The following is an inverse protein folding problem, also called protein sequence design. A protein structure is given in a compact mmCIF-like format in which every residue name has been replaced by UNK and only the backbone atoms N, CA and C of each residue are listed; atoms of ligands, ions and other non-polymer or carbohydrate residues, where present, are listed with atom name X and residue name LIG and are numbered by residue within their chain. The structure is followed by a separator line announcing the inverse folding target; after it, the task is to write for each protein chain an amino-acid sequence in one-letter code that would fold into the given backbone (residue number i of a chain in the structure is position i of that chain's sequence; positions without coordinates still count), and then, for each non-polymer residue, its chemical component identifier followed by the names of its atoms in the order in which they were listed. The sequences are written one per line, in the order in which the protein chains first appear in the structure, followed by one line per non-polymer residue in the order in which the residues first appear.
data_IF_361475728515
#
_entry.id   IF_361475728515
#
_cell.length_a   1.000
_cell.length_b   1.000
_cell.length_c   1.000
_cell.angle_alpha   90.00
_cell.angle_beta   90.00
_cell.angle_gamma   90.00
#
_symmetry.space_group_name_H-M   'P 1'
#
loop_
_entity.id
_entity.type
_entity.pdbx_description
1 polymer ?
#
# COMPACT_ATOMS: atom_id res chain seq x y z
N UNK A 1 -0.49 -13.27 9.87
CA UNK A 1 -1.21 -12.12 10.41
C UNK A 1 -2.92 -12.00 9.99
N UNK A 2 -3.67 -12.42 9.04
CA UNK A 2 -4.56 -11.98 8.31
C UNK A 2 -5.72 -12.37 9.10
N UNK A 3 -5.30 -13.77 9.51
CA UNK A 3 -6.39 -14.69 10.04
C UNK A 3 -6.76 -14.40 11.95
N UNK A 4 -5.40 -13.67 12.38
CA UNK A 4 -5.65 -13.09 13.51
C UNK A 4 -6.21 -11.63 13.81
N UNK A 5 -5.78 -10.98 12.33
CA UNK A 5 -6.58 -9.75 12.30
C UNK A 5 -8.37 -9.89 12.11
N UNK A 6 -8.32 -10.91 11.40
CA UNK A 6 -9.55 -11.09 10.97
C UNK A 6 -10.61 -12.11 12.57
N UNK A 7 -9.76 -12.60 13.35
CA UNK A 7 -10.13 -12.93 14.61
C UNK A 7 -10.78 -11.52 15.82
N UNK A 8 -9.47 -11.43 15.67
CA UNK A 8 -10.10 -9.65 16.71
C UNK A 8 -10.78 -9.02 16.17
N UNK A 9 -11.20 -8.65 14.62
CA UNK A 9 -12.00 -7.81 14.59
C UNK A 9 -13.34 -8.29 14.70
N UNK A 10 -13.67 -9.74 14.71
CA UNK A 10 -14.73 -10.22 14.26
C UNK A 10 -15.44 -10.42 15.96
N UNK A 11 -14.51 -10.76 16.89
CA UNK A 11 -14.64 -10.49 18.06
C UNK A 11 -14.77 -9.34 18.82
N UNK A 12 -14.06 -8.05 18.03
CA UNK A 12 -14.86 -6.94 18.18
C UNK A 12 -16.10 -6.22 17.93
N UNK A 13 -16.83 -6.96 16.54
CA UNK A 13 -17.67 -6.71 15.98
C UNK A 13 -18.85 -7.14 16.80
N UNK A 14 -18.51 -8.38 17.15
CA UNK A 14 -19.61 -9.16 18.15
C UNK A 14 -19.95 -8.79 19.37
N UNK A 15 -18.74 -8.21 20.01
CA UNK A 15 -18.87 -8.32 21.40
C UNK A 15 -18.92 -7.17 21.95
N UNK A 16 -18.40 -5.80 20.69
CA UNK A 16 -18.03 -4.44 21.24
C UNK A 16 -18.79 -3.59 20.85
N UNK A 17 -18.59 -3.64 19.81
CA UNK A 17 -19.25 -2.42 18.61
C UNK A 17 -20.08 -2.01 18.96
N UNK A 18 -21.62 -2.78 19.44
CA UNK A 18 -22.72 -2.23 19.43
C UNK A 18 -22.46 -0.97 20.82
N UNK A 19 -21.68 -1.84 21.32
CA UNK A 19 -21.54 -0.13 23.16
C UNK A 19 -20.47 0.68 22.70
N UNK A 20 -19.50 0.55 22.20
CA UNK A 20 -18.29 1.31 22.40
C UNK A 20 -17.89 1.91 20.59
N UNK A 21 -19.02 1.65 19.79
CA UNK A 21 -19.29 2.28 18.18
C UNK A 21 -18.14 2.94 17.58
N UNK A 22 -17.10 2.11 18.07
CA UNK A 22 -15.60 2.34 17.16
C UNK A 22 -15.23 1.40 16.04
N UNK A 23 -14.40 1.21 15.54
CA UNK A 23 -13.89 0.76 14.19
C UNK A 23 -12.61 0.30 14.65
N UNK A 24 -12.00 -1.03 13.56
CA UNK A 24 -11.13 -1.88 13.36
C UNK A 24 -10.45 -1.75 12.24
N UNK A 25 -9.59 -1.40 11.85
CA UNK A 25 -8.71 -1.09 10.58
C UNK A 25 -7.36 -1.53 10.65
N UNK A 26 -6.35 -2.00 9.49
CA UNK A 26 -5.11 -2.21 9.22
C UNK A 26 -4.62 -1.24 8.55
N UNK A 27 -3.46 -1.11 9.05
CA UNK A 27 -1.69 0.15 8.01
C UNK A 27 -1.35 -0.89 7.16
N UNK A 28 -1.12 -0.60 6.21
CA UNK A 28 -0.07 -0.78 4.86
C UNK A 28 0.84 -0.14 4.41
N UNK A 29 2.06 -0.32 4.17
CA UNK A 29 2.54 0.14 3.33
C UNK A 29 2.79 0.17 2.05
N UNK A 30 2.52 1.12 1.42
CA UNK A 30 2.21 1.45 0.06
C UNK A 30 3.89 2.53 -0.66
N UNK A 31 3.60 1.96 -1.73
CA UNK A 31 4.59 3.22 -2.85
C UNK A 31 3.46 3.97 -4.19
N UNK A 32 3.83 4.75 -3.97
CA UNK A 32 3.44 5.49 -5.52
C UNK A 32 4.42 4.71 -6.33
N UNK A 33 3.75 4.34 -7.92
CA UNK A 33 4.12 3.06 -8.88
C UNK A 33 4.22 3.50 -10.06
N UNK A 34 4.98 3.76 -10.61
CA UNK A 34 5.34 4.31 -12.54
C UNK A 34 6.20 2.64 -13.02
N UNK A 35 5.45 2.36 -14.59
CA UNK A 35 6.14 1.79 -15.12
C UNK A 35 7.10 2.28 -16.11
N UNK A 36 8.74 1.75 -15.69
CA UNK A 36 9.50 2.50 -16.67
C UNK A 36 9.50 3.11 -18.23
N UNK A 37 8.88 2.27 -18.27
CA UNK A 37 8.43 2.02 -20.13
C UNK A 37 6.95 2.06 -20.26
N UNK A 38 6.50 2.64 -21.31
CA UNK A 38 5.31 2.48 -21.92
C UNK A 38 4.71 1.05 -22.23
N UNK A 39 5.91 -0.10 -22.65
CA UNK A 39 5.33 -1.40 -22.71
C UNK A 39 4.40 -2.28 -21.99
N UNK A 40 4.23 -3.02 -22.11
CA UNK A 40 2.72 -4.01 -21.61
C UNK A 40 3.34 -4.79 -20.69
N UNK A 41 4.60 -5.15 -20.67
CA UNK A 41 5.77 -5.88 -19.22
C UNK A 41 5.43 -5.17 -18.38
N UNK A 42 6.06 -3.47 -18.27
CA UNK A 42 6.41 -2.83 -17.21
C UNK A 42 5.12 -2.16 -16.54
N UNK A 43 3.66 -2.32 -17.84
CA UNK A 43 2.64 -2.24 -16.91
C UNK A 43 2.13 -3.13 -16.23
N UNK A 44 2.40 -4.53 -16.59
CA UNK A 44 2.59 -5.73 -15.96
C UNK A 44 2.98 -5.91 -14.34
N UNK A 45 4.10 -4.96 -14.75
CA UNK A 45 5.10 -5.43 -13.67
C UNK A 45 4.20 -4.25 -12.27
N UNK A 46 4.13 -3.09 -12.75
CA UNK A 46 3.67 -2.37 -11.98
C UNK A 46 2.00 -2.73 -11.37
N UNK A 47 1.42 -3.38 -11.81
CA UNK A 47 0.24 -4.02 -11.31
C UNK A 47 0.82 -5.45 -10.14
N UNK A 48 1.88 -6.07 -10.73
CA UNK A 48 2.20 -6.96 -9.85
C UNK A 48 3.05 -6.34 -8.05
N UNK A 49 3.72 -5.22 -8.32
CA UNK A 49 3.86 -4.11 -7.07
C UNK A 49 2.79 -3.92 -6.58
N UNK A 50 1.55 -3.15 -6.74
CA UNK A 50 0.37 -3.04 -6.15
C UNK A 50 -0.82 -4.51 -5.74
N UNK A 51 -0.32 -5.65 -6.61
CA UNK A 51 -0.93 -6.69 -5.90
C UNK A 51 -0.26 -7.26 -4.60
N UNK A 52 1.50 -7.36 -4.94
CA UNK A 52 2.35 -7.57 -3.93
C UNK A 52 2.45 -7.10 -2.33
N UNK A 53 2.32 -5.05 -2.76
CA UNK A 53 2.22 -4.29 -1.40
C UNK A 53 0.50 -3.68 -0.69
N UNK A 54 -0.09 -4.29 -1.63
CA UNK A 54 -1.47 -3.73 -1.04
C UNK A 54 -2.74 -4.76 -1.60
N UNK A 55 -2.23 -5.43 -2.37
CA UNK A 55 -3.41 -6.87 -2.62
C UNK A 55 -3.09 -7.40 -1.13
N UNK A 56 -1.82 -8.14 -1.18
CA UNK A 56 -1.50 -9.30 -0.37
C UNK A 56 -2.32 -9.21 1.16
N UNK A 57 -2.39 -7.97 1.35
CA UNK A 57 -3.57 -7.00 3.19
C UNK A 57 -4.93 -7.28 2.25
N UNK A 58 -4.78 -6.38 1.36
CA UNK A 58 -6.51 -5.72 1.10
C UNK A 58 -7.54 -6.54 -0.03
N UNK A 59 -6.50 -7.97 -0.51
CA UNK A 59 -7.62 -8.58 -1.09
C UNK A 59 -8.24 -9.39 -0.59
N UNK A 60 -6.79 -10.07 0.61
CA UNK A 60 -7.53 -11.04 1.66
C UNK A 60 -9.27 -10.67 2.08
N UNK A 61 -8.94 -9.19 2.58
CA UNK A 61 -10.16 -8.09 3.66
C UNK A 61 -11.18 -8.12 2.98
N UNK A 62 -11.27 -8.08 1.60
CA UNK A 62 -12.26 -7.44 0.99
C UNK A 62 -12.92 -8.87 0.21
N UNK A 63 -11.80 -9.49 -0.26
CA UNK A 63 -12.55 -10.64 -1.66
C UNK A 63 -12.50 -12.05 -0.92
N UNK A 64 -11.39 -12.38 0.61
CA UNK A 64 -11.68 -13.32 1.19
C UNK A 64 -10.46 -14.33 0.75
N UNK A 65 -9.62 -14.06 -0.44
CA UNK A 65 -8.33 -14.45 -1.09
C UNK A 65 -7.32 -13.84 -1.35
N UNK A 66 -6.12 -14.30 -1.34
CA UNK A 66 -5.11 -13.56 -1.93
C UNK A 66 -5.13 -13.06 -3.24
N UNK A 67 -4.74 -12.07 -4.10
CA UNK A 67 -4.67 -11.90 -5.46
C UNK A 67 -3.80 -12.44 -6.39
N UNK A 68 -4.50 -13.56 -7.55
CA UNK A 68 -4.44 -14.46 -8.26
C UNK A 68 -3.31 -14.42 -8.83
N UNK A 69 -2.66 -13.16 -8.90
CA UNK A 69 -1.13 -12.76 -9.49
C UNK A 69 -0.11 -13.13 -8.68
N UNK A 70 -0.48 -13.38 -7.27
CA UNK A 70 0.47 -13.62 -6.02
C UNK A 70 0.09 -15.35 -5.93
N UNK A 71 -1.04 -16.10 -6.29
CA UNK A 71 -1.20 -17.10 -6.04
C UNK A 71 0.28 -17.88 -7.10
N UNK A 72 -0.41 -17.21 -8.56
CA UNK A 72 0.30 -17.88 -9.51
C UNK A 72 2.01 -18.06 -9.19
N UNK A 73 2.48 -16.92 -8.78
CA UNK A 73 3.75 -16.71 -8.80
C UNK A 73 4.48 -16.84 -7.52
N UNK A 74 3.89 -17.20 -6.72
CA UNK A 74 4.65 -17.60 -5.28
C UNK A 74 4.53 -19.33 -5.06
N UNK A 75 3.21 -19.57 -5.89
CA UNK A 75 2.98 -20.84 -5.70
C UNK A 75 2.65 -21.55 -4.45
N UNK A 76 2.86 -22.68 -4.28
CA UNK A 76 2.74 -23.90 -2.92
C UNK A 76 2.98 -22.78 -1.21
N UNK A 77 3.92 -21.77 -2.01
CA UNK A 77 4.48 -20.86 -0.58
C UNK A 77 3.39 -20.02 0.26
N UNK A 78 2.57 -19.89 -0.62
CA UNK A 78 1.36 -18.65 -0.44
C UNK A 78 0.49 -19.85 0.60
N UNK A 79 -0.08 -19.55 1.91
CA UNK A 79 -1.26 -20.64 2.05
C UNK A 79 -2.47 -20.26 1.83
N UNK A 80 -3.12 -21.16 1.60
CA UNK A 80 -4.49 -21.12 0.99
C UNK A 80 -5.57 -21.34 2.39
N UNK A 81 -6.42 -20.14 2.30
CA UNK A 81 -7.63 -20.14 3.05
C UNK A 81 -8.55 -21.27 2.56
N UNK A 82 -8.58 -21.81 4.10
CA UNK A 82 -10.48 -22.98 4.04
C UNK A 82 -11.33 -22.32 3.71
N UNK A 83 -12.52 -22.42 3.60
CA UNK A 83 -13.80 -21.66 2.76
C UNK A 83 -14.01 -20.93 4.42
N UNK A 84 -13.93 -21.48 5.60
CA UNK A 84 -14.43 -21.03 6.84
C UNK A 84 -13.30 -19.89 6.92
N UNK A 85 -11.90 -19.49 6.80
CA UNK A 85 -11.08 -19.04 6.78
C UNK A 85 -11.47 -17.43 5.77
N UNK A 86 -11.87 -17.97 4.66
CA UNK A 86 -11.71 -17.13 3.56
C UNK A 86 -13.11 -15.97 3.91
N UNK A 87 -14.23 -16.52 4.74
CA UNK A 87 -15.78 -16.28 5.33
C UNK A 87 -15.33 -15.46 6.53
N UNK A 88 -14.39 -15.81 7.55
CA UNK A 88 -13.77 -14.84 8.40
C UNK A 88 -12.96 -13.76 8.38
N UNK A 89 -12.74 -13.89 6.89
CA UNK A 89 -11.39 -12.80 6.80
C UNK A 89 -11.53 -11.78 6.01
N UNK A 90 -13.23 -11.94 4.64
CA UNK A 90 -13.84 -11.37 4.46
C UNK A 90 -14.68 -9.94 5.25
N UNK A 91 -14.14 -9.34 4.73
CA UNK A 91 -15.11 -7.49 5.29
C UNK A 91 -14.20 -7.50 7.11
N UNK A 92 -13.17 -8.31 7.58
CA UNK A 92 -12.80 -8.23 8.77
C UNK A 92 -12.16 -6.94 8.74
N UNK A 93 -12.50 -6.30 8.08
CA UNK A 93 -11.79 -4.75 7.90
C UNK A 93 -12.97 -3.37 8.12
N UNK A 94 -12.80 -1.99 8.65
CA UNK A 94 -13.90 -1.02 8.60
C UNK A 94 -13.16 0.02 7.60
N UNK A 95 -12.00 0.50 7.97
CA UNK A 95 -11.06 1.58 7.16
C UNK A 95 -9.06 0.65 6.95
N UNK A 96 -8.66 1.65 6.01
CA UNK A 96 -7.61 1.11 6.12
C UNK A 96 -6.74 2.08 6.05
N UNK A 97 -5.58 2.15 6.65
CA UNK A 97 -4.31 3.22 6.96
C UNK A 97 -3.41 2.81 6.00
N UNK A 98 -3.28 4.23 5.16
CA UNK A 98 -2.50 4.21 4.24
C UNK A 98 -0.47 4.55 4.29
N UNK A 99 0.61 4.05 4.43
CA UNK A 99 2.00 4.56 4.97
C UNK A 99 2.34 4.45 3.15
N UNK A 100 2.63 5.63 3.14
CA UNK A 100 3.50 6.25 2.04
C UNK A 100 4.30 7.06 2.26
N UNK A 101 5.66 7.32 1.47
CA UNK A 101 6.65 8.24 1.52
C UNK A 101 7.33 8.58 0.34
N UNK A 102 7.32 7.47 -0.83
CA UNK A 102 7.77 7.27 -1.40
C UNK A 102 7.41 6.89 -3.07
N UNK A 103 8.13 6.86 -4.22
CA UNK A 103 7.57 6.41 -5.55
C UNK A 103 8.33 5.68 -5.91
N UNK A 104 8.19 4.78 -7.22
CA UNK A 104 9.00 3.30 -7.55
C UNK A 104 8.67 3.63 -9.03
N UNK A 105 9.80 3.92 -9.79
CA UNK A 105 9.63 3.45 -10.73
C UNK A 105 10.00 1.74 -10.93
N UNK A 106 8.65 1.07 -11.99
CA UNK A 106 8.35 -0.43 -12.32
C UNK A 106 9.19 -0.94 -13.42
N UNK A 107 9.95 -1.96 -13.18
CA UNK A 107 10.12 -2.98 -14.56
C UNK A 107 10.04 -3.97 -14.74
N UNK A 108 9.63 -4.88 -15.67
CA UNK A 108 9.12 -5.65 -15.91
C UNK A 108 10.70 -6.60 -15.71
N UNK A 109 10.84 -7.58 -14.86
CA UNK A 109 11.92 -9.01 -14.96
C UNK A 109 11.41 -10.04 -15.12
N UNK A 110 12.07 -10.91 -15.79
CA UNK A 110 11.46 -12.70 -15.92
C UNK A 110 11.70 -12.85 -14.86
N UNK A 111 11.24 -14.04 -13.99
CA UNK A 111 11.10 -14.64 -13.11
C UNK A 111 12.57 -15.58 -12.86
N UNK A 112 13.53 -14.88 -12.40
CA UNK A 112 14.81 -15.27 -12.24
C UNK A 112 14.53 -16.79 -12.01
N UNK A 113 14.67 -18.10 -13.17
CA UNK A 113 15.15 -19.28 -13.24
C UNK A 113 15.95 -19.82 -11.96
N UNK A 114 16.19 -19.05 -10.71
CA UNK A 114 17.12 -19.53 -9.79
C UNK A 114 16.63 -19.86 -8.41
N UNK A 115 16.30 -20.91 -9.04
CA UNK A 115 15.42 -21.71 -7.56
C UNK A 115 15.68 -21.86 -6.23
N UNK A 116 16.79 -20.97 -6.16
CA UNK A 116 17.86 -20.84 -4.66
C UNK A 116 17.41 -19.62 -3.80
N UNK A 117 17.11 -18.69 -4.38
CA UNK A 117 16.36 -17.33 -4.30
C UNK A 117 14.55 -16.85 -4.74
N UNK A 118 14.17 -17.82 -3.41
CA UNK A 118 12.86 -17.37 -3.31
C UNK A 118 12.38 -16.51 -2.43
N UNK A 119 11.98 -15.29 -2.82
CA UNK A 119 11.33 -14.26 -1.25
C UNK A 119 10.77 -13.41 -2.19
N UNK A 120 10.05 -12.47 -1.33
CA UNK A 120 9.06 -11.91 -1.22
C UNK A 120 9.27 -10.56 -2.68
N UNK A 121 10.79 -10.15 -2.65
CA UNK A 121 11.04 -9.59 -3.59
C UNK A 121 10.83 -10.01 -5.00
N UNK A 122 12.10 -11.74 -4.86
CA UNK A 122 11.78 -12.34 -6.16
C UNK A 122 10.74 -12.59 -6.78
N UNK A 123 9.57 -12.93 -5.94
CA UNK A 123 8.34 -13.40 -6.17
C UNK A 123 7.43 -12.40 -7.23
N UNK A 124 7.58 -11.08 -6.92
CA UNK A 124 7.46 -9.65 -7.76
C UNK A 124 7.98 -9.88 -8.97
N UNK A 125 9.16 -10.61 -9.44
CA UNK A 125 9.43 -10.74 -10.64
C UNK A 125 9.28 -9.02 -11.21
N UNK A 126 10.28 -7.96 -10.32
CA UNK A 126 10.05 -6.79 -10.96
C UNK A 126 11.52 -5.71 -10.68
N UNK A 127 12.01 -5.21 -11.27
CA UNK A 127 13.38 -4.38 -11.21
C UNK A 127 12.82 -3.12 -11.15
N UNK A 128 13.07 -2.24 -9.03
CA UNK A 128 12.33 -1.24 -8.83
C UNK A 128 13.39 -0.14 -8.49
N UNK A 129 13.42 1.26 -9.10
CA UNK A 129 14.16 2.21 -9.10
C UNK A 129 13.57 3.16 -8.49
N UNK A 130 14.09 3.71 -7.22
CA UNK A 130 13.31 4.80 -6.40
C UNK A 130 13.48 6.04 -7.48
N UNK A 131 12.32 6.73 -7.11
CA UNK A 131 12.25 8.57 -8.12
C UNK A 131 12.59 9.53 -7.24
N UNK A 132 13.39 9.84 -7.90
CA UNK A 132 14.08 10.62 -7.57
C UNK A 132 15.98 10.67 -7.51
N UNK A 133 16.70 12.04 -7.07
CA UNK A 133 18.22 11.44 -6.73
C UNK A 133 18.55 10.71 -5.06
N UNK A 134 18.91 9.79 -5.39
CA UNK A 134 18.89 8.93 -4.09
C UNK A 134 20.30 9.25 -3.92
N UNK A 135 21.17 10.23 -4.37
CA UNK A 135 22.38 10.99 -3.16
C UNK A 135 21.81 11.60 -2.05
N UNK A 136 20.59 12.07 -2.19
CA UNK A 136 20.24 12.64 -1.18
C UNK A 136 19.80 11.38 0.09
N UNK A 137 20.67 10.81 0.90
CA UNK A 137 20.39 9.69 1.83
C UNK A 137 20.01 9.76 2.98
N UNK A 138 18.91 11.65 3.45
CA UNK A 138 18.65 12.09 4.32
C UNK A 138 16.80 12.39 3.57
N UNK A 139 16.49 12.43 2.81
CA UNK A 139 15.76 12.95 2.37
C UNK A 139 14.76 12.35 0.85
N UNK A 140 13.38 11.57 1.45
CA UNK A 140 12.61 11.26 -0.01
C UNK A 140 12.49 12.15 -1.22
N UNK A 141 12.39 12.14 -2.38
CA UNK A 141 11.81 12.45 -3.18
C UNK A 141 10.31 13.37 -2.99
N UNK A 142 10.32 14.54 -3.53
CA UNK A 142 8.79 15.32 -3.58
C UNK A 142 7.43 14.72 -4.71
N UNK A 143 7.20 13.04 -4.24
CA UNK A 143 6.46 12.60 -5.44
C UNK A 143 4.61 12.73 -4.84
N UNK A 144 3.89 13.74 -4.67
CA UNK A 144 2.72 13.28 -4.18
C UNK A 144 1.72 13.11 -5.01
N UNK A 145 1.90 12.84 -6.42
CA UNK A 145 0.89 12.09 -7.20
C UNK A 145 1.20 10.33 -7.22
N UNK A 146 2.21 10.22 -6.10
CA UNK A 146 2.05 9.00 -6.10
C UNK A 146 1.46 8.54 -4.65
N UNK A 147 0.91 8.98 -3.62
CA UNK A 147 0.13 9.32 -2.49
C UNK A 147 -1.13 9.31 -3.28
N UNK A 148 -1.49 10.61 -4.11
CA UNK A 148 -2.48 10.24 -5.13
C UNK A 148 -3.19 8.91 -5.78
N UNK A 149 -2.08 8.58 -6.77
CA UNK A 149 -2.32 7.28 -7.36
C UNK A 149 -2.02 6.21 -5.94
N UNK A 150 -2.06 5.98 -5.08
CA UNK A 150 -2.63 4.88 -3.89
C UNK A 150 -3.94 5.17 -3.87
N UNK A 151 -3.75 6.40 -3.65
CA UNK A 151 -5.62 6.41 -2.88
C UNK A 151 -6.61 6.72 -3.96
N UNK A 152 -6.21 6.38 -5.26
CA UNK A 152 -7.37 6.59 -6.40
C UNK A 152 -6.94 4.93 -6.70
N UNK A 153 -6.18 4.15 -6.55
CA UNK A 153 -6.20 2.86 -6.70
C UNK A 153 -7.40 2.23 -5.79
N UNK A 154 -6.92 2.43 -4.56
CA UNK A 154 -7.59 1.73 -3.72
C UNK A 154 -9.03 2.23 -3.44
N UNK A 155 -9.62 3.00 -4.20
CA UNK A 155 -10.97 3.69 -4.21
C UNK A 155 -11.31 3.16 -5.39
N UNK A 156 -10.48 2.40 -6.58
CA UNK A 156 -11.50 2.14 -7.81
C UNK A 156 -11.31 0.31 -7.62
N UNK A 157 -10.61 -0.04 -7.27
CA UNK A 157 -9.68 -1.81 -6.83
C UNK A 157 -10.43 -1.93 -5.42
N UNK A 158 -10.84 -1.64 -4.52
CA UNK A 158 -11.40 -2.01 -3.19
C UNK A 158 -12.73 -1.30 -2.68
N UNK A 159 -13.64 -1.00 -3.64
CA UNK A 159 -14.81 -0.39 -3.34
C UNK A 159 -14.66 0.44 -2.45
N UNK A 160 -14.06 1.63 -2.49
CA UNK A 160 -13.49 2.88 -1.80
C UNK A 160 -13.89 3.19 -0.40
N UNK A 161 -12.96 1.80 0.17
CA UNK A 161 -13.17 1.31 1.59
C UNK A 161 -12.45 3.43 2.15
N UNK A 162 -12.79 3.35 3.68
CA UNK A 162 -12.79 4.27 4.32
C UNK A 162 -11.06 5.01 4.16
N UNK A 163 -10.02 5.58 4.24
CA UNK A 163 -8.81 5.71 3.95
C UNK A 163 -8.53 6.83 5.18
N UNK A 164 -7.47 6.43 6.06
CA UNK A 164 -6.06 7.55 6.58
C UNK A 164 -5.05 7.72 6.05
N UNK A 165 -4.65 8.70 5.55
CA UNK A 165 -2.97 8.59 5.60
C UNK A 165 -2.64 8.65 6.61
N UNK A 166 -1.99 7.68 7.12
CA UNK A 166 -1.46 7.26 8.60
C UNK A 166 0.01 7.49 8.58
N UNK A 167 0.28 7.36 7.90
CA UNK A 167 2.17 8.31 8.00
C UNK A 167 3.07 9.05 6.36
N UNK A 168 2.36 9.97 6.38
CA UNK A 168 3.18 10.73 5.40
C UNK A 168 4.65 11.57 6.46
N UNK A 169 5.55 11.52 5.52
CA UNK A 169 6.46 12.84 5.74
C UNK A 169 8.25 12.83 4.79
N UNK A 170 8.51 13.66 5.93
CA UNK A 170 10.22 14.05 5.31
C UNK A 170 11.18 14.21 6.12
N UNK A 171 11.91 13.35 6.02
CA UNK A 171 13.85 13.07 6.64
C UNK A 171 14.16 14.46 5.95
N UNK A 172 14.40 15.13 7.07
CA UNK A 172 15.62 16.05 7.31
C UNK A 172 17.09 15.58 7.08
N UNK A 173 18.43 16.14 6.51
CA UNK A 173 19.47 16.35 6.82
C UNK A 173 19.62 17.00 8.50
N UNK A 174 20.44 16.45 9.65
CA UNK A 174 21.04 17.46 10.52
C UNK A 174 21.12 18.73 10.31
N UNK A 175 20.40 19.36 10.33
CA UNK A 175 21.09 21.07 10.07
C UNK A 175 21.23 22.08 11.37
N UNK A 176 22.02 22.96 10.85
CA UNK A 176 22.35 23.54 12.51
C UNK A 176 21.38 24.45 13.38
N UNK A 177 20.27 24.30 12.51
CA UNK A 177 18.70 25.04 12.50
C UNK A 177 17.89 24.03 12.59
N UNK A 178 17.59 22.88 13.33
CA UNK A 178 16.54 21.90 13.22
C UNK A 178 15.33 22.71 13.34
N UNK A 179 14.83 23.48 13.51
CA UNK A 179 12.98 24.44 13.44
C UNK A 179 12.97 25.02 11.92
N UNK A 180 13.96 25.28 11.27
CA UNK A 180 14.08 25.79 10.04
C UNK A 180 13.78 24.65 8.82
N UNK A 181 12.85 23.97 8.75
CA UNK A 181 12.77 22.51 7.77
C UNK A 181 11.93 22.65 6.94
N UNK A 182 12.38 23.83 6.13
CA UNK A 182 11.51 24.14 4.35
C UNK A 182 11.47 22.77 3.53
N UNK A 183 12.18 22.46 3.61
CA UNK A 183 11.87 20.48 2.87
C UNK A 183 11.07 20.19 3.20
N UNK A 184 10.93 20.06 4.64
CA UNK A 184 9.33 19.01 5.44
C UNK A 184 8.18 19.69 5.06
N UNK A 185 8.21 21.43 5.08
CA UNK A 185 7.29 22.19 5.22
C UNK A 185 6.54 22.19 3.48
N UNK A 186 8.05 22.00 2.72
CA UNK A 186 7.10 21.75 1.43
C UNK A 186 6.61 20.63 0.90
N UNK A 187 7.11 19.37 1.49
CA UNK A 187 7.03 18.05 1.22
C UNK A 187 5.09 17.82 1.62
N UNK A 188 5.16 18.10 3.02
CA UNK A 188 3.77 17.87 3.59
C UNK A 188 2.60 18.86 2.70
N UNK A 189 3.09 19.85 2.97
CA UNK A 189 1.98 21.09 1.90
C UNK A 189 1.59 20.22 0.34
N UNK A 190 2.64 19.33 -0.48
CA UNK A 190 2.21 19.03 -1.26
C UNK A 190 1.96 17.63 -1.80
N UNK A 191 2.08 16.83 -0.21
CA UNK A 191 0.82 15.55 -0.28
C UNK A 191 0.02 16.01 0.21
N UNK A 192 -0.46 17.32 1.60
CA UNK A 192 -2.34 17.57 1.68
C UNK A 192 -3.28 17.78 0.06
N UNK A 193 -2.64 18.72 -0.64
CA UNK A 193 -2.70 19.14 -2.11
C UNK A 193 -3.17 17.92 -2.84
N UNK A 194 -2.43 16.86 -2.74
CA UNK A 194 -2.86 15.12 -3.50
C UNK A 194 -3.44 14.81 -3.01
N UNK A 195 -3.95 14.85 -1.51
CA UNK A 195 -5.23 14.23 -1.16
C UNK A 195 -6.22 15.01 -1.32
N UNK A 196 -6.13 16.40 -1.52
CA UNK A 196 -7.55 16.91 -2.12
C UNK A 196 -8.14 16.68 -3.01
N UNK A 197 -6.51 16.57 -4.08
CA UNK A 197 -7.21 16.54 -5.41
C UNK A 197 -8.22 14.74 -5.47
N UNK A 198 -7.62 13.75 -4.38
CA UNK A 198 -8.12 12.58 -4.83
C UNK A 198 -9.45 12.74 -3.94
N UNK A 199 -9.86 13.32 -3.16
CA UNK A 199 -11.06 14.17 -2.47
C UNK A 199 -11.81 14.03 -3.59
N UNK A 200 -11.54 15.60 -4.09
CA UNK A 200 -12.03 15.98 -5.07
C UNK A 200 -12.33 14.71 -6.51
N UNK A 201 -11.82 14.00 -6.32
CA UNK A 201 -12.05 13.00 -7.56
C UNK A 201 -12.69 11.58 -6.76
N UNK A 202 -13.34 11.77 -5.45
CA UNK A 202 -14.13 11.38 -4.77
C UNK A 202 -13.79 9.55 -4.24
N UNK A 203 -12.11 9.69 -4.14
CA UNK A 203 -11.54 8.65 -2.34
C UNK A 203 -12.10 9.06 -1.19
N UNK A 204 -11.94 8.22 -0.09
CA UNK A 204 -12.96 7.90 0.76
C UNK A 204 -11.36 8.41 1.56
N UNK A 205 -11.22 9.62 1.63
CA UNK A 205 -9.95 10.17 2.57
C UNK A 205 -10.98 10.54 4.00
N UNK A 206 -10.41 10.07 4.93
CA UNK A 206 -10.89 10.70 6.04
C UNK A 206 -9.73 11.26 7.17
N UNK A 207 -8.80 10.87 6.84
CA UNK A 207 -7.68 11.91 7.60
C UNK A 207 -5.81 11.68 7.17
N UNK A 208 -5.54 12.50 7.90
CA UNK A 208 -3.88 12.76 7.16
C UNK A 208 -3.19 12.50 8.74
N UNK A 209 -2.14 11.93 8.73
CA UNK A 209 -1.24 12.26 9.91
C UNK A 209 0.27 11.85 9.17
#
# INVERSE_FOLDING_TARGET
MLLAHASATNLYKQHYKNKQHGSVGVSIYTYGALPLTNSSEDKQAEARLNDFFIGWILHPLVYGDYPETMKSLVGSRLPDFTEDESEKVKGAIDFVGVINYMALYVKGNSPSLKPNLQDFNTDMAVELTVVGNISFKNQYADTPWGLQQVLLYIKEAYGNLPIYVAENGQKTPQISSPLKDTVRVKYVRSHIEAVLHSLRKGANVKGYF
#
